data_IF_718131240719
#
_entry.id   IF_718131240719
#
_cell.length_a   1.000
_cell.length_b   1.000
_cell.length_c   1.000
_cell.angle_alpha   90.00
_cell.angle_beta   90.00
_cell.angle_gamma   90.00
#
_symmetry.space_group_name_H-M   'P 1'
#
loop_
_entity.id
_entity.type
_entity.pdbx_description
1 polymer ?
#
# COMPACT_ATOMS: atom_id res chain seq x y z
N UNK A 1 -12.53 -21.05 9.08
CA UNK A 1 -11.50 -20.51 7.51
C UNK A 1 -10.98 -22.28 7.66
N UNK A 2 -10.82 -22.75 6.27
CA UNK A 2 -9.72 -24.24 6.37
C UNK A 2 -8.38 -24.38 7.01
N UNK A 3 -8.30 -25.23 7.38
CA UNK A 3 -6.66 -25.10 8.20
C UNK A 3 -5.86 -24.80 7.02
N UNK A 4 -5.77 -25.18 6.10
CA UNK A 4 -5.12 -24.82 4.77
C UNK A 4 -4.79 -22.98 5.01
N UNK A 5 -5.72 -22.03 5.36
CA UNK A 5 -5.12 -20.39 5.40
C UNK A 5 -5.01 -20.73 6.73
N UNK A 6 -3.99 -21.52 7.29
CA UNK A 6 -4.16 -20.95 8.94
C UNK A 6 -2.65 -19.97 8.94
N UNK A 7 -2.59 -18.83 9.63
CA UNK A 7 -1.34 -18.36 9.49
C UNK A 7 -0.75 -18.37 11.58
N UNK A 8 0.57 -19.32 11.64
CA UNK A 8 0.18 -19.89 12.24
C UNK A 8 0.94 -18.81 13.56
N UNK A 9 1.48 -18.16 13.09
CA UNK A 9 1.96 -16.69 14.01
C UNK A 9 0.99 -15.25 13.74
N UNK A 10 1.10 -14.63 14.80
CA UNK A 10 -0.10 -13.57 15.09
C UNK A 10 0.70 -12.39 16.34
N UNK A 11 0.33 -11.11 16.35
CA UNK A 11 0.93 -10.52 16.71
C UNK A 11 -0.76 -8.82 16.74
N UNK A 12 -0.86 -8.19 17.63
CA UNK A 12 -1.15 -7.17 18.09
C UNK A 12 -0.40 -5.90 18.36
N UNK A 13 -0.58 -5.38 17.23
CA UNK A 13 0.19 -3.70 17.20
C UNK A 13 -0.33 -2.50 17.16
N UNK A 14 -0.57 -2.00 18.27
CA UNK A 14 -1.86 -0.78 17.81
C UNK A 14 -3.44 -1.35 18.00
N UNK A 15 -3.35 -0.82 16.62
CA UNK A 15 -4.84 -1.42 16.11
C UNK A 15 -4.95 -2.40 15.32
N UNK A 16 -3.96 -2.74 14.54
CA UNK A 16 -3.14 -3.98 13.74
C UNK A 16 -3.38 -5.24 14.23
N UNK A 17 -4.30 -5.75 13.86
CA UNK A 17 -4.20 -7.53 13.87
C UNK A 17 -3.39 -8.72 13.20
N UNK A 18 -1.79 -8.56 13.36
CA UNK A 18 -1.25 -9.37 12.08
C UNK A 18 -1.27 -10.25 12.51
N UNK A 19 -1.43 -11.36 11.10
CA UNK A 19 -1.36 -12.75 10.86
C UNK A 19 -0.30 -13.01 9.93
N UNK A 20 1.27 -13.99 10.30
CA UNK A 20 1.82 -13.88 9.45
C UNK A 20 2.06 -16.31 9.27
N UNK A 21 2.67 -16.07 8.00
CA UNK A 21 3.42 -17.34 7.73
C UNK A 21 4.52 -17.83 8.57
N UNK A 22 5.42 -16.32 8.60
CA UNK A 22 6.49 -16.69 9.23
C UNK A 22 6.58 -16.01 10.98
N UNK A 23 7.71 -16.07 11.61
CA UNK A 23 7.94 -15.86 12.69
C UNK A 23 7.77 -14.56 12.62
N UNK A 24 6.93 -13.48 13.58
CA UNK A 24 7.25 -12.08 14.03
C UNK A 24 7.52 -11.79 15.60
N UNK A 25 9.01 -11.24 15.11
CA UNK A 25 9.98 -10.62 16.74
C UNK A 25 9.26 -9.52 16.55
N UNK A 26 8.70 -9.28 18.06
CA UNK A 26 8.47 -8.19 18.73
C UNK A 26 8.52 -7.06 18.31
N UNK A 27 10.24 -6.43 18.41
CA UNK A 27 10.53 -5.75 18.31
C UNK A 27 10.70 -4.93 16.70
N UNK A 28 10.85 -6.10 15.81
CA UNK A 28 10.91 -5.73 14.31
C UNK A 28 9.49 -5.35 13.83
N UNK A 29 8.53 -6.29 14.33
CA UNK A 29 7.13 -5.66 13.76
C UNK A 29 6.45 -4.63 14.09
N UNK A 30 6.88 -4.28 15.70
CA UNK A 30 6.83 -2.88 16.46
C UNK A 30 7.15 -1.90 15.53
N UNK A 31 8.83 -1.69 15.04
CA UNK A 31 9.32 -0.88 13.91
C UNK A 31 8.72 -0.85 12.80
N UNK A 32 8.37 -1.89 12.37
CA UNK A 32 7.35 -1.28 11.17
C UNK A 32 6.13 -1.12 11.25
N UNK A 33 5.76 -1.45 12.17
CA UNK A 33 4.15 -0.35 12.05
C UNK A 33 4.28 0.57 12.78
N UNK A 34 5.35 0.91 13.59
CA UNK A 34 5.36 2.32 13.93
C UNK A 34 5.80 3.76 12.33
N UNK A 35 6.63 2.72 11.66
CA UNK A 35 6.85 3.41 10.18
C UNK A 35 5.86 3.44 9.31
N UNK A 36 5.05 2.68 9.43
CA UNK A 36 3.40 2.78 8.55
C UNK A 36 3.16 3.89 9.40
N UNK A 37 2.70 3.65 10.62
CA UNK A 37 1.46 4.76 11.51
C UNK A 37 2.61 5.87 11.08
N UNK A 38 3.49 6.44 10.95
CA UNK A 38 3.84 7.97 11.05
C UNK A 38 3.53 8.38 9.51
N UNK A 39 3.97 7.57 8.76
CA UNK A 39 3.48 7.79 6.68
C UNK A 39 1.99 7.96 6.75
N UNK A 40 0.85 7.04 7.56
CA UNK A 40 -0.28 7.10 7.36
C UNK A 40 -0.87 8.40 8.44
N UNK A 41 -0.16 8.74 9.01
CA UNK A 41 -0.86 10.14 9.97
C UNK A 41 0.13 11.36 9.21
N UNK A 42 0.15 11.52 7.93
CA UNK A 42 0.60 12.78 7.19
C UNK A 42 -0.68 13.44 6.50
N UNK A 43 -1.56 11.60 6.39
CA UNK A 43 -2.55 12.41 5.59
C UNK A 43 -3.63 12.66 6.14
N UNK A 44 -4.32 13.73 5.72
CA UNK A 44 -5.21 14.93 6.23
C UNK A 44 -6.66 13.77 6.40
N UNK A 45 -6.86 12.75 5.79
CA UNK A 45 -8.10 11.82 5.92
C UNK A 45 -7.56 10.66 6.68
N UNK A 46 -6.74 10.63 7.18
CA UNK A 46 -6.54 9.53 8.11
C UNK A 46 -7.26 9.58 9.47
N UNK A 47 -7.35 8.50 9.77
CA UNK A 47 -8.71 8.34 11.03
C UNK A 47 -8.00 8.20 11.99
N UNK A 48 -8.13 8.92 13.37
CA UNK A 48 -8.09 8.96 14.16
C UNK A 48 -7.93 7.93 15.19
N UNK A 49 -9.15 7.29 14.97
CA UNK A 49 -9.25 6.11 15.60
C UNK A 49 -8.93 4.51 15.24
N UNK A 50 -7.72 5.07 13.92
CA UNK A 50 -7.13 4.05 13.63
C UNK A 50 -7.83 3.19 12.86
N UNK A 51 -6.92 2.34 11.47
CA UNK A 51 -7.29 1.18 10.72
C UNK A 51 -7.08 -0.42 11.93
N UNK A 52 -8.27 -0.76 12.07
CA UNK A 52 -8.73 -1.98 12.43
C UNK A 52 -9.13 -3.11 11.54
N UNK A 53 -7.90 -3.02 10.45
CA UNK A 53 -8.04 -4.28 9.60
C UNK A 53 -6.65 -5.70 10.03
N UNK A 54 -7.12 -6.97 9.90
CA UNK A 54 -6.14 -7.30 9.75
C UNK A 54 -5.32 -7.76 8.71
N UNK A 55 -3.52 -7.51 9.09
CA UNK A 55 -2.69 -7.66 7.85
C UNK A 55 -2.18 -9.25 7.65
N UNK A 56 -1.93 -9.77 6.85
CA UNK A 56 -1.75 -10.86 6.28
C UNK A 56 -0.44 -11.23 5.66
N UNK A 57 0.13 -11.62 6.38
CA UNK A 57 2.00 -11.41 5.85
C UNK A 57 2.04 -12.94 5.28
N UNK A 58 2.29 -12.72 4.15
CA UNK A 58 2.39 -13.87 3.08
C UNK A 58 3.99 -14.27 2.94
N UNK A 59 4.17 -15.68 2.73
CA UNK A 59 5.79 -15.73 2.29
C UNK A 59 6.03 -15.97 0.51
N UNK A 60 5.12 -15.02 -0.07
CA UNK A 60 4.53 -15.65 -1.35
C UNK A 60 4.02 -17.23 -1.39
N UNK A 61 4.20 -18.03 -2.65
CA UNK A 61 3.89 -19.16 -2.94
C UNK A 61 2.40 -19.02 -3.21
N UNK A 62 1.21 -20.31 -2.94
CA UNK A 62 0.18 -20.63 -3.27
C UNK A 62 -0.47 -19.78 -2.35
N UNK A 63 -0.51 -19.59 -1.02
CA UNK A 63 -0.99 -18.85 -0.26
C UNK A 63 -1.41 -17.08 -0.79
N UNK A 64 -0.46 -16.57 -1.24
CA UNK A 64 -0.42 -15.15 -1.81
C UNK A 64 -1.12 -15.41 -2.77
N UNK A 65 -0.98 -16.63 -4.24
CA UNK A 65 -1.09 -17.29 -5.22
C UNK A 65 -2.56 -17.13 -4.88
N UNK A 66 -3.50 -17.66 -4.40
CA UNK A 66 -4.77 -17.68 -3.95
C UNK A 66 -5.61 -16.41 -3.54
N UNK A 67 -4.79 -15.90 -2.32
CA UNK A 67 -5.30 -14.82 -1.85
C UNK A 67 -5.34 -13.95 -2.82
N UNK A 68 -4.28 -13.30 -3.84
CA UNK A 68 -4.58 -12.48 -4.73
C UNK A 68 -4.85 -12.67 -5.86
N UNK A 69 -5.41 -13.95 -6.09
CA UNK A 69 -5.98 -14.05 -7.45
C UNK A 69 -5.67 -13.45 -8.59
N UNK A 70 -5.70 -12.55 -9.64
CA UNK A 70 -5.31 -11.79 -10.48
C UNK A 70 -4.23 -11.23 -10.56
N UNK A 71 -4.19 -9.77 -9.08
CA UNK A 71 -3.28 -9.37 -8.85
C UNK A 71 -1.87 -9.86 -7.70
N UNK A 72 -1.49 -11.06 -8.47
CA UNK A 72 -0.25 -11.69 -7.81
C UNK A 72 1.50 -11.09 -8.43
N UNK A 73 1.30 -10.14 -8.95
CA UNK A 73 2.33 -9.57 -8.99
C UNK A 73 2.25 -8.49 -8.37
N UNK A 74 1.18 -8.17 -7.55
CA UNK A 74 1.89 -6.63 -6.63
C UNK A 74 2.29 -7.26 -5.21
N UNK A 75 2.62 -5.96 -4.24
CA UNK A 75 3.49 -5.92 -3.09
C UNK A 75 2.41 -6.16 -2.30
N UNK A 76 1.09 -5.79 -2.31
CA UNK A 76 0.11 -5.92 -1.37
C UNK A 76 -1.07 -5.95 -1.70
N UNK A 77 -2.12 -6.38 -1.18
CA UNK A 77 -3.65 -6.21 -2.00
C UNK A 77 -4.28 -5.59 -0.62
N UNK A 78 -5.86 -4.84 -0.97
CA UNK A 78 -6.62 -4.00 -0.28
C UNK A 78 -7.65 -4.17 -1.14
N UNK A 79 -9.04 -5.58 -0.91
CA UNK A 79 -10.21 -5.39 -1.78
C UNK A 79 -11.35 -4.75 -0.95
N UNK A 80 -11.50 -4.79 -2.49
CA UNK A 80 -13.09 -3.14 -1.82
C UNK A 80 -14.08 -4.08 -0.92
N UNK A 81 -14.50 -5.17 -1.10
CA UNK A 81 -15.49 -6.38 -0.49
C UNK A 81 -14.81 -6.73 0.95
N UNK A 82 -13.83 -6.48 1.15
CA UNK A 82 -12.96 -7.45 2.23
C UNK A 82 -12.03 -5.92 3.35
N UNK A 83 -11.97 -6.28 4.18
CA UNK A 83 -11.54 -5.97 5.67
C UNK A 83 -10.20 -5.95 5.91
N UNK A 84 -9.55 -6.73 4.98
CA UNK A 84 -8.19 -7.08 5.46
C UNK A 84 -6.83 -7.19 3.97
N UNK A 85 -6.20 -6.58 4.58
CA UNK A 85 -4.39 -6.63 3.75
C UNK A 85 -3.94 -7.94 3.33
N UNK A 86 -3.31 -7.94 2.18
CA UNK A 86 -2.49 -9.36 2.06
C UNK A 86 -1.10 -8.49 1.79
N UNK A 87 -0.09 -8.99 2.25
CA UNK A 87 1.31 -8.60 1.86
C UNK A 87 1.84 -9.66 0.87
N UNK A 88 2.43 -9.41 0.18
CA UNK A 88 3.43 -10.95 -0.53
C UNK A 88 4.97 -10.82 0.35
N UNK A 89 5.64 -11.57 -0.07
CA UNK A 89 6.95 -12.12 0.54
C UNK A 89 7.67 -10.39 0.88
N UNK A 90 7.88 -10.74 2.05
CA UNK A 90 8.73 -9.13 2.26
C UNK A 90 9.23 -10.33 3.92
N UNK A 91 10.81 -9.53 3.77
CA UNK A 91 11.60 -9.37 4.90
C UNK A 91 10.98 -8.30 6.12
N UNK A 92 11.17 -8.86 7.08
CA UNK A 92 10.41 -7.98 8.42
C UNK A 92 11.84 -7.06 8.84
N UNK A 93 12.69 -7.74 9.18
CA UNK A 93 14.23 -7.39 9.57
C UNK A 93 14.45 -6.15 8.72
N UNK A 94 14.56 -6.69 7.40
CA UNK A 94 14.88 -5.47 6.38
C UNK A 94 13.99 -4.83 6.14
N UNK A 95 12.63 -4.34 6.89
CA UNK A 95 11.87 -3.85 6.42
C UNK A 95 11.31 -3.41 4.99
N UNK A 96 11.60 -4.76 3.97
CA UNK A 96 11.33 -4.68 2.84
C UNK A 96 11.03 -5.69 2.02
N UNK A 97 9.72 -5.25 0.72
CA UNK A 97 9.52 -6.29 -0.36
C UNK A 97 10.05 -7.07 -0.62
N UNK A 98 10.53 -8.54 -0.85
CA UNK A 98 11.43 -9.32 -1.69
C UNK A 98 10.62 -10.59 -2.84
N UNK A 99 9.40 -10.17 -3.20
CA UNK A 99 8.70 -10.61 -4.10
C UNK A 99 9.65 -10.13 -5.58
N UNK A 100 10.37 -10.64 -5.81
CA UNK A 100 11.34 -9.89 -6.95
C UNK A 100 10.36 -9.53 -7.75
N UNK A 101 11.09 -8.52 -8.40
CA UNK A 101 10.31 -7.57 -9.46
C UNK A 101 11.62 -7.25 -10.61
N UNK A 102 11.68 -7.69 -12.10
CA UNK A 102 12.91 -6.74 -12.24
C UNK A 102 12.89 -5.41 -12.81
N UNK A 103 12.07 -4.86 -12.69
CA UNK A 103 11.79 -3.69 -13.04
C UNK A 103 11.23 -2.76 -11.40
N UNK A 104 11.88 -1.91 -10.55
CA UNK A 104 11.44 -1.51 -9.34
C UNK A 104 12.44 -1.19 -8.42
N UNK A 105 12.25 0.46 -7.68
CA UNK A 105 12.91 0.13 -6.68
C UNK A 105 11.97 -0.73 -5.67
N UNK A 106 12.98 -0.86 -4.50
CA UNK A 106 12.78 -2.42 -3.29
C UNK A 106 11.94 -1.06 -2.36
N UNK A 107 10.46 -1.83 -2.61
CA UNK A 107 9.78 -0.74 -1.37
C UNK A 107 9.86 -1.69 -0.14
N UNK A 108 9.77 -0.62 0.89
CA UNK A 108 9.69 -0.99 2.06
C UNK A 108 8.27 -1.70 2.30
N UNK A 109 8.30 -2.61 3.65
CA UNK A 109 7.23 -3.31 4.17
C UNK A 109 6.48 -2.49 4.80
N UNK A 110 6.87 -1.46 5.61
CA UNK A 110 6.03 -0.56 6.13
C UNK A 110 5.23 0.32 5.16
N UNK A 111 5.95 1.05 3.95
CA UNK A 111 5.47 1.55 2.93
C UNK A 111 4.29 0.61 1.82
N UNK A 112 4.08 -0.63 1.68
CA UNK A 112 3.21 -1.13 1.65
C UNK A 112 2.09 -0.84 2.42
N UNK A 113 2.40 -1.43 3.43
CA UNK A 113 1.34 -1.53 4.88
C UNK A 113 0.48 -0.05 4.49
N UNK A 114 1.47 1.45 4.76
CA UNK A 114 0.75 2.53 4.69
C UNK A 114 -0.41 2.83 3.25
N UNK A 115 0.44 2.11 2.01
CA UNK A 115 -0.65 2.22 0.87
C UNK A 115 -1.91 1.65 1.02
N UNK A 116 -2.05 0.35 1.45
CA UNK A 116 -2.84 -0.45 1.41
C UNK A 116 -3.93 -0.03 2.19
N UNK A 117 -3.42 0.21 3.41
CA UNK A 117 -4.24 0.87 4.71
C UNK A 117 -4.92 2.65 3.92
N UNK A 118 -4.51 3.07 3.26
CA UNK A 118 -4.94 4.40 2.48
C UNK A 118 -5.54 4.07 1.81
N UNK A 119 -5.98 2.79 0.52
CA UNK A 119 -6.89 2.23 0.12
C UNK A 119 -8.23 2.63 1.04
N UNK A 120 -7.84 1.87 2.27
CA UNK A 120 -9.05 2.03 3.02
C UNK A 120 -9.81 3.00 3.88
N UNK A 121 -8.75 4.07 3.81
CA UNK A 121 -9.23 5.50 4.60
C UNK A 121 -9.60 6.18 3.25
N UNK A 122 -9.89 6.37 1.78
CA UNK A 122 -10.49 6.56 1.09
C UNK A 122 -11.50 6.08 0.79
N UNK A 123 -11.95 4.75 0.73
CA UNK A 123 -13.54 4.24 0.75
C UNK A 123 -14.25 4.14 2.17
N UNK A 124 -13.80 4.91 3.26
CA UNK A 124 -14.48 5.24 3.90
C UNK A 124 -14.79 6.43 3.98
N UNK A 125 -13.92 7.74 3.29
CA UNK A 125 -14.22 9.16 3.02
C UNK A 125 -15.22 9.32 2.05
N UNK A 126 -14.70 8.78 0.99
CA UNK A 126 -15.73 8.95 -0.38
C UNK A 126 -16.35 7.71 -0.86
N UNK A 127 -16.60 6.74 -0.16
CA UNK A 127 -17.41 6.25 -0.55
C UNK A 127 -16.86 4.81 -1.28
N UNK A 128 -17.65 3.20 -1.30
CA UNK A 128 -16.69 1.82 -1.54
C UNK A 128 -16.35 1.83 -3.24
N UNK A 129 -17.57 2.95 -3.38
CA UNK A 129 -17.35 2.83 -5.33
C UNK A 129 -15.94 3.83 -5.80
N UNK A 130 -15.59 4.58 -5.02
CA UNK A 130 -14.40 5.60 -5.53
C UNK A 130 -13.29 4.96 -6.32
N UNK A 131 -12.84 3.51 -5.99
CA UNK A 131 -11.84 2.95 -6.30
C UNK A 131 -12.07 2.63 -8.32
N UNK A 132 -13.39 2.84 -7.96
CA UNK A 132 -13.99 2.17 -9.72
C UNK A 132 -14.77 3.87 -10.51
N UNK A 133 -14.90 4.76 -9.94
CA UNK A 133 -15.23 6.02 -10.02
C UNK A 133 -14.51 7.26 -10.23
N UNK A 134 -13.07 7.09 -9.50
CA UNK A 134 -11.60 8.41 -9.64
C UNK A 134 -11.17 7.51 -10.42
N UNK A 135 -10.48 8.17 -11.18
CA UNK A 135 -8.91 7.77 -12.04
C UNK A 135 -7.99 7.14 -11.16
N UNK A 136 -7.43 6.32 -11.71
CA UNK A 136 -6.47 5.07 -11.26
C UNK A 136 -5.17 6.59 -10.65
N UNK A 137 -4.70 7.24 -11.28
CA UNK A 137 -3.42 8.18 -10.92
C UNK A 137 -3.98 8.82 -9.69
N UNK A 138 -5.51 8.99 -9.52
CA UNK A 138 -5.59 9.52 -8.13
C UNK A 138 -5.70 9.07 -6.83
N UNK A 139 -5.91 7.84 -7.06
CA UNK A 139 -6.73 6.42 -6.38
C UNK A 139 -5.28 5.76 -5.80
N UNK A 140 -4.22 5.68 -6.98
CA UNK A 140 -3.11 4.70 -6.31
C UNK A 140 -1.86 6.11 -6.07
N UNK A 141 -2.06 7.13 -6.54
CA UNK A 141 -0.79 8.34 -6.62
C UNK A 141 -1.21 8.65 -5.10
N UNK A 142 -2.54 9.24 -4.43
CA UNK A 142 -2.73 9.24 -3.05
C UNK A 142 -2.21 8.49 -2.03
N UNK A 143 -2.60 6.99 -1.83
CA UNK A 143 -2.12 6.34 -1.65
C UNK A 143 -0.29 5.95 -1.70
N UNK A 144 0.46 6.30 -2.66
CA UNK A 144 1.49 6.59 -2.57
C UNK A 144 2.08 7.59 -2.36
N UNK A 145 1.22 8.55 -2.18
CA UNK A 145 1.81 10.31 -1.73
C UNK A 145 1.83 10.10 -0.21
N UNK A 146 0.94 8.81 0.38
CA UNK A 146 0.82 8.97 1.79
C UNK A 146 1.72 7.65 2.03
N UNK A 147 2.20 6.63 1.43
CA UNK A 147 3.15 5.92 2.01
C UNK A 147 4.76 6.43 1.47
N UNK A 148 4.65 7.43 0.72
CA UNK A 148 5.70 8.21 0.74
C UNK A 148 7.04 7.46 -0.13
N UNK A 149 6.44 6.55 -0.36
CA UNK A 149 7.45 5.85 -1.80
C UNK A 149 6.28 5.59 -2.86
N UNK A 150 6.98 5.22 -3.92
CA UNK A 150 6.89 4.47 -5.53
C UNK A 150 7.88 3.75 -5.83
N UNK A 151 6.73 2.46 -6.27
CA UNK A 151 7.29 1.41 -7.15
C UNK A 151 8.52 1.84 -7.97
N UNK A 152 8.86 2.77 -8.89
CA UNK A 152 9.63 3.75 -9.35
C UNK A 152 10.75 4.57 -8.87
N UNK A 153 11.90 4.83 -8.54
CA UNK A 153 12.84 5.71 -8.45
C UNK A 153 12.73 6.47 -9.77
N UNK A 154 13.16 8.33 -9.08
CA UNK A 154 12.84 9.10 -10.21
C UNK A 154 14.39 8.69 -11.75
N UNK A 155 15.25 8.48 -11.43
CA UNK A 155 16.01 8.07 -12.29
C UNK A 155 15.49 6.33 -13.22
N UNK A 156 15.27 5.76 -12.53
CA UNK A 156 14.55 4.31 -13.08
C UNK A 156 12.74 4.98 -14.29
N UNK A 157 12.19 5.65 -13.53
CA UNK A 157 10.99 6.95 -14.58
C UNK A 157 11.37 7.71 -15.55
N UNK A 158 12.65 8.17 -15.49
CA UNK A 158 13.24 8.98 -16.31
C UNK A 158 14.03 7.90 -17.29
N UNK A 159 14.77 6.80 -17.04
CA UNK A 159 15.55 5.52 -17.94
C UNK A 159 14.06 5.25 -18.69
N UNK A 160 12.84 5.08 -18.13
CA UNK A 160 12.04 4.37 -19.21
C UNK A 160 11.21 5.18 -19.64
N UNK A 161 11.06 6.69 -19.61
CA UNK A 161 10.84 7.52 -20.65
C UNK A 161 11.46 7.68 -21.59
N UNK A 162 12.99 8.01 -21.31
CA UNK A 162 14.34 8.00 -21.98
C UNK A 162 13.94 7.14 -23.32
N UNK A 163 13.80 5.54 -22.80
CA UNK A 163 13.56 5.00 -23.72
C UNK A 163 12.60 4.37 -24.41
N UNK A 164 11.10 5.47 -24.10
CA UNK A 164 9.70 5.40 -24.84
C UNK A 164 9.27 3.91 -24.31
N UNK A 165 9.44 2.98 -22.92
CA UNK A 165 8.97 2.45 -22.80
C UNK A 165 7.65 2.52 -21.52
N UNK A 166 6.64 2.48 -22.15
CA UNK A 166 5.54 1.94 -21.20
C UNK A 166 5.19 0.92 -20.21
N UNK A 167 5.61 1.80 -18.99
CA UNK A 167 5.45 0.53 -18.19
C UNK A 167 4.49 0.61 -17.01
N UNK A 168 3.74 -0.18 -16.33
CA UNK A 168 2.45 -0.31 -15.68
C UNK A 168 2.67 0.32 -14.55
N UNK A 169 4.06 0.75 -13.59
CA UNK A 169 4.48 1.57 -12.35
C UNK A 169 4.40 2.89 -12.71
N UNK A 170 4.26 3.06 -13.90
CA UNK A 170 4.22 4.96 -14.40
C UNK A 170 3.20 5.65 -13.76
N UNK A 171 2.04 5.04 -13.89
CA UNK A 171 0.60 5.68 -13.98
C UNK A 171 0.84 5.71 -11.93
N UNK A 172 1.23 4.99 -11.30
CA UNK A 172 1.96 5.45 -9.44
C UNK A 172 2.54 6.39 -9.62
N UNK A 173 3.85 6.38 -10.42
CA UNK A 173 4.86 7.21 -9.92
C UNK A 173 4.44 8.29 -10.61
N UNK A 174 3.18 8.77 -11.67
CA UNK A 174 3.20 10.52 -12.16
C UNK A 174 1.91 10.40 -11.41
N UNK A 175 1.11 10.02 -10.87
CA UNK A 175 -0.08 10.15 -10.17
C UNK A 175 0.83 10.37 -8.86
N UNK A 176 1.47 9.98 -8.19
CA UNK A 176 2.20 10.71 -6.53
C UNK A 176 2.56 12.00 -6.89
N UNK A 177 3.29 12.05 -7.73
CA UNK A 177 4.02 13.74 -8.10
C UNK A 177 2.66 14.81 -8.85
N UNK A 178 1.68 13.90 -10.03
CA UNK A 178 0.85 14.68 -9.42
C UNK A 178 -0.52 15.26 -8.57
N UNK A 179 -0.85 14.37 -7.40
CA UNK A 179 -1.14 14.70 -6.38
C UNK A 179 -0.50 15.69 -5.46
N UNK A 180 1.09 15.35 -5.14
CA UNK A 180 1.59 15.84 -4.48
C UNK A 180 1.74 17.50 -4.82
N UNK A 181 1.36 18.05 -6.69
CA UNK A 181 1.58 19.07 -6.91
C UNK A 181 -0.15 19.83 -6.83
N UNK A 182 -0.83 18.96 -7.08
CA UNK A 182 -2.26 19.55 -7.05
C UNK A 182 -2.70 20.12 -4.96
N UNK A 183 -1.95 19.53 -4.22
CA UNK A 183 -2.02 19.35 -2.98
C UNK A 183 -1.16 20.83 -2.69
N UNK A 184 0.14 20.92 -3.09
CA UNK A 184 0.40 22.20 -3.12
C UNK A 184 -0.28 23.42 -3.28
N UNK A 185 -1.02 23.35 -4.61
CA UNK A 185 -1.76 24.40 -5.12
C UNK A 185 -2.65 24.40 -4.57
N UNK A 186 -3.41 23.70 -3.95
CA UNK A 186 -5.04 23.77 -3.63
C UNK A 186 -4.80 23.83 -1.55
N UNK A 187 -3.50 23.92 -1.16
CA UNK A 187 -3.36 24.19 0.49
C UNK A 187 -3.45 22.63 1.07
N UNK A 188 -3.43 21.73 0.61
CA UNK A 188 -3.61 20.36 1.15
C UNK A 188 -4.88 20.22 1.27
N UNK A 189 -5.75 20.61 0.78
CA UNK A 189 -7.23 20.20 0.69
C UNK A 189 -7.37 18.84 -0.08
N UNK A 190 -7.60 17.61 0.62
CA UNK A 190 -7.44 16.45 0.11
C UNK A 190 -9.07 16.52 -0.29
N UNK A 191 -10.02 16.64 0.53
CA UNK A 191 -11.22 16.31 -0.42
C UNK A 191 -11.61 17.29 -2.02
N UNK A 192 -11.24 18.25 -1.59
CA UNK A 192 -11.37 19.40 -2.95
C UNK A 192 -10.43 18.32 -4.00
N UNK A 193 -8.79 17.95 -3.89
CA UNK A 193 -8.51 17.17 -4.94
C UNK A 193 -9.64 15.94 -5.41
N UNK A 194 -10.06 15.07 -4.38
CA UNK A 194 -10.85 14.13 -4.90
C UNK A 194 -12.10 14.71 -5.62
N UNK A 195 -12.67 16.01 -5.35
CA UNK A 195 -14.01 16.09 -5.96
C UNK A 195 -13.30 16.65 -7.07
N UNK A 196 -12.38 17.67 -7.68
CA UNK A 196 -11.91 17.74 -8.67
C UNK A 196 -11.57 17.23 -9.72
N UNK A 197 -10.62 16.09 -9.04
CA UNK A 197 -9.85 15.19 -10.43
C UNK A 197 -11.11 14.43 -11.40
N UNK A 198 -10.57 14.42 -12.80
CA UNK A 198 -11.56 13.65 -13.88
C UNK A 198 -10.30 12.64 -13.99
#
# INVERSE_FOLDING_TARGET
>A
MPAALAFPYRAQVGTFDIRSEAPLPRAEIERVIADANRRIATSAIADQQGENRPIYLTQGGWRWAWLALQSRKSFGLTRAATSYIVINRSDLAANRMTNSRPVGAARTLSSIIAHETCHGMERRRYGPLMSVTKPTWLVEGYCDHVAQESTLSDARAADLKARGIDHPAMVYYEGRKKVAAELARNGGDVDRLFAEAK
#
